data_IF_144364907359
#
_entry.id   IF_144364907359
#
_cell.length_a   1.000
_cell.length_b   1.000
_cell.length_c   1.000
_cell.angle_alpha   90.00
_cell.angle_beta   90.00
_cell.angle_gamma   90.00
#
_symmetry.space_group_name_H-M   'P 1'
#
loop_
_entity.id
_entity.type
_entity.pdbx_description
1 polymer ?
#
# COMPACT_ATOMS: atom_id res chain seq x y z
N UNK A 1 -2.46 -12.31 -11.95
CA UNK A 1 -3.21 -12.15 -10.72
C UNK A 1 -2.86 -13.50 -10.32
N UNK A 2 -2.48 -13.87 -8.65
CA UNK A 2 -3.29 -14.97 -8.08
C UNK A 2 -4.03 -14.60 -7.55
N UNK A 3 -4.80 -15.78 -6.52
CA UNK A 3 -6.02 -16.07 -5.92
C UNK A 3 -5.29 -15.49 -4.47
N UNK A 4 -4.36 -15.28 -3.97
CA UNK A 4 -3.55 -14.76 -2.72
C UNK A 4 -3.32 -12.64 -3.08
N UNK A 5 -3.50 -12.46 -4.08
CA UNK A 5 -3.45 -11.23 -4.82
C UNK A 5 -4.88 -10.64 -4.36
N UNK A 6 -6.21 -11.76 -5.12
CA UNK A 6 -6.98 -11.00 -4.64
C UNK A 6 -8.01 -10.96 -3.19
N UNK A 7 -7.37 -12.27 -2.47
CA UNK A 7 -7.61 -12.13 -1.36
C UNK A 7 -7.26 -11.03 -0.73
N UNK A 8 -5.77 -10.02 -0.60
CA UNK A 8 -5.05 -8.98 -0.24
C UNK A 8 -5.80 -8.15 -0.50
N UNK A 9 -6.22 -7.94 -1.90
CA UNK A 9 -7.08 -6.78 -2.29
C UNK A 9 -8.62 -6.60 -1.25
N UNK A 10 -8.93 -7.90 -1.03
CA UNK A 10 -10.19 -8.20 -0.28
C UNK A 10 -9.91 -7.83 0.98
N UNK A 11 -8.97 -8.05 1.58
CA UNK A 11 -8.33 -7.52 3.03
C UNK A 11 -8.24 -5.99 3.39
N UNK A 12 -7.76 -5.19 2.02
CA UNK A 12 -7.68 -3.74 2.24
C UNK A 12 -9.58 -3.37 1.90
N UNK A 13 -9.61 -4.04 0.95
CA UNK A 13 -11.51 -3.35 1.45
C UNK A 13 -12.21 -3.79 2.40
N UNK A 14 -11.86 -4.36 2.86
CA UNK A 14 -12.23 -5.01 4.20
C UNK A 14 -11.63 -3.90 5.45
N UNK A 15 -10.82 -3.79 5.74
CA UNK A 15 -10.30 -2.54 6.60
C UNK A 15 -10.81 -1.25 5.94
N UNK A 16 -10.93 -0.98 4.78
CA UNK A 16 -11.81 0.38 4.72
C UNK A 16 -13.21 0.10 4.76
N UNK A 17 -13.74 -0.79 4.64
CA UNK A 17 -15.06 -0.65 5.17
C UNK A 17 -15.55 -0.57 6.50
N UNK A 18 -14.85 -1.11 7.26
CA UNK A 18 -15.17 -1.27 8.89
C UNK A 18 -14.47 0.32 9.46
N UNK A 19 -14.15 1.27 8.17
CA UNK A 19 -13.78 2.69 8.94
C UNK A 19 -13.67 3.67 8.01
N UNK A 20 -14.66 3.49 6.95
CA UNK A 20 -15.13 4.35 6.02
C UNK A 20 -15.40 5.72 6.24
N UNK A 21 -14.88 6.78 5.98
CA UNK A 21 -15.62 8.11 6.73
C UNK A 21 -14.83 9.15 5.69
N UNK A 22 -15.82 9.66 4.90
CA UNK A 22 -16.06 11.04 3.92
C UNK A 22 -16.09 12.07 4.29
N UNK A 23 -17.03 11.76 5.68
CA UNK A 23 -17.74 13.47 6.31
C UNK A 23 -16.60 14.06 7.09
N UNK A 24 -16.21 13.36 8.24
CA UNK A 24 -15.46 14.03 9.18
C UNK A 24 -14.10 13.82 9.32
N UNK A 25 -13.26 12.63 9.33
CA UNK A 25 -11.93 12.11 8.93
C UNK A 25 -11.12 12.15 7.78
N UNK A 26 -12.15 11.35 6.74
CA UNK A 26 -11.53 11.51 5.45
C UNK A 26 -10.85 10.38 5.30
N UNK A 27 -11.69 8.78 5.99
CA UNK A 27 -10.65 7.61 6.14
C UNK A 27 -11.48 6.84 4.85
N UNK A 28 -10.56 7.37 3.52
CA UNK A 28 -11.34 6.86 2.15
C UNK A 28 -10.47 5.96 1.64
N UNK A 29 -9.10 5.47 2.37
CA UNK A 29 -7.97 4.53 1.25
C UNK A 29 -7.75 3.47 2.72
N UNK A 30 -7.93 2.38 1.52
CA UNK A 30 -7.38 0.92 2.55
C UNK A 30 -6.22 0.45 2.26
N UNK A 31 -5.70 -0.09 2.94
CA UNK A 31 -3.87 -0.97 2.58
C UNK A 31 -4.39 -2.31 2.77
N UNK A 32 -3.70 -2.98 2.13
CA UNK A 32 -2.86 -4.66 2.99
C UNK A 32 -1.56 -4.95 2.56
N UNK A 33 -0.98 -5.56 3.28
CA UNK A 33 0.58 -5.94 3.08
C UNK A 33 0.44 -7.09 3.76
N UNK A 34 1.59 -8.32 2.57
CA UNK A 34 1.38 -8.98 2.87
C UNK A 34 2.96 -9.79 3.17
N UNK A 35 3.54 -10.08 4.19
CA UNK A 35 4.70 -10.09 5.18
C UNK A 35 5.03 -11.55 4.23
N UNK A 36 6.27 -11.98 4.09
CA UNK A 36 7.04 -13.12 3.78
C UNK A 36 6.68 -14.50 4.30
N UNK A 37 6.21 -13.93 5.73
CA UNK A 37 6.05 -15.37 6.62
C UNK A 37 4.68 -15.83 6.67
N UNK A 38 3.88 -14.53 5.71
CA UNK A 38 2.14 -15.13 5.26
C UNK A 38 1.91 -14.09 5.90
N UNK A 39 1.91 -13.15 7.30
CA UNK A 39 1.28 -12.50 7.84
C UNK A 39 1.13 -11.23 7.02
N UNK A 40 -0.70 -10.94 7.42
CA UNK A 40 -1.12 -9.74 6.43
C UNK A 40 -1.18 -8.55 8.01
N UNK A 41 -0.69 -7.27 7.51
CA UNK A 41 -1.57 -6.36 8.16
C UNK A 41 -2.20 -5.20 7.03
N UNK A 42 -3.08 -4.39 7.58
CA UNK A 42 -3.83 -3.95 7.40
C UNK A 42 -3.90 -2.03 8.13
N UNK A 43 -4.28 -1.25 7.45
CA UNK A 43 -4.73 -0.01 7.85
C UNK A 43 -5.77 0.81 7.16
N UNK A 44 -6.06 2.13 7.08
CA UNK A 44 -6.52 3.11 6.31
C UNK A 44 -5.87 4.27 6.76
N UNK A 45 -5.67 5.32 5.86
CA UNK A 45 -5.34 6.79 5.86
C UNK A 45 -5.54 7.17 7.24
N UNK A 46 -4.82 8.37 7.90
CA UNK A 46 -5.05 8.77 8.88
C UNK A 46 -4.35 10.41 8.63
N UNK A 47 -5.85 11.38 8.40
CA UNK A 47 -5.33 12.37 7.92
C UNK A 47 -5.02 13.68 9.14
N UNK A 48 -4.44 14.45 8.95
CA UNK A 48 -4.13 15.88 9.86
C UNK A 48 -3.13 16.71 8.90
N UNK A 49 -3.00 17.97 9.39
CA UNK A 49 -1.97 18.89 9.09
C UNK A 49 -0.97 17.76 8.65
N UNK A 50 0.21 17.51 8.79
CA UNK A 50 1.25 16.21 7.75
C UNK A 50 0.31 15.11 7.14
N UNK A 51 -0.63 14.49 7.92
CA UNK A 51 -1.35 13.12 7.14
C UNK A 51 -0.48 12.21 6.86
N UNK A 52 -1.13 10.85 6.72
CA UNK A 52 -0.34 9.61 6.39
C UNK A 52 -1.22 9.35 5.57
N UNK A 53 -0.28 8.69 4.49
CA UNK A 53 -1.12 7.47 3.62
C UNK A 53 -1.62 6.35 4.42
N UNK A 54 -2.35 5.47 3.71
CA UNK A 54 -2.95 4.27 3.75
C UNK A 54 -1.61 3.32 4.23
N UNK A 55 -0.57 3.29 3.17
CA UNK A 55 -0.12 2.47 2.78
C UNK A 55 1.02 2.85 3.94
N UNK A 56 1.77 4.16 4.27
CA UNK A 56 2.42 4.60 5.33
C UNK A 56 2.05 3.78 6.72
N UNK A 57 0.60 3.87 7.31
CA UNK A 57 0.12 3.76 8.60
C UNK A 57 0.19 2.16 8.15
N UNK A 58 0.18 1.24 7.14
CA UNK A 58 0.34 -0.11 7.24
C UNK A 58 1.37 -0.88 7.70
N UNK A 59 2.14 -0.02 6.52
CA UNK A 59 3.95 -0.18 6.83
C UNK A 59 4.46 -0.17 8.74
N UNK A 60 3.85 1.07 9.12
CA UNK A 60 4.26 1.26 10.30
C UNK A 60 3.69 -0.04 11.47
N UNK A 61 2.43 0.07 10.68
CA UNK A 61 1.82 -1.33 11.77
C UNK A 61 2.73 -2.54 12.34
N UNK A 62 3.11 -3.21 10.59
CA UNK A 62 4.14 -4.35 10.26
C UNK A 62 5.70 -4.04 11.00
N UNK A 63 6.21 -3.04 10.87
CA UNK A 63 7.36 -2.52 11.60
C UNK A 63 7.55 -2.71 13.43
N UNK A 64 5.92 -1.90 13.31
CA UNK A 64 5.64 -2.29 15.24
C UNK A 64 5.61 -3.25 15.58
N UNK A 65 5.31 -4.56 14.59
CA UNK A 65 4.94 -6.03 14.87
C UNK A 65 5.95 -6.82 14.55
N UNK A 66 7.20 -6.40 14.53
CA UNK A 66 8.78 -7.04 14.18
C UNK A 66 8.58 -7.32 12.41
N UNK A 67 8.14 -6.98 11.52
CA UNK A 67 8.35 -7.66 10.33
C UNK A 67 9.47 -6.73 9.73
N UNK A 68 10.21 -7.41 9.03
CA UNK A 68 10.80 -6.63 8.30
C UNK A 68 11.17 -6.99 7.09
N UNK A 69 10.45 -8.13 6.44
CA UNK A 69 10.12 -8.85 5.34
C UNK A 69 9.36 -9.16 4.40
N UNK A 70 8.75 -8.39 3.50
CA UNK A 70 7.66 -7.65 2.56
C UNK A 70 7.65 -8.26 1.40
N UNK A 71 6.43 -8.81 0.97
CA UNK A 71 6.46 -9.83 -0.08
C UNK A 71 5.33 -8.45 -1.18
N UNK A 72 4.11 -8.68 -0.63
CA UNK A 72 3.04 -7.43 -1.69
C UNK A 72 2.37 -6.52 -0.95
N UNK A 73 2.27 -5.09 -1.43
CA UNK A 73 1.27 -4.38 -0.75
C UNK A 73 0.28 -3.69 -1.72
N UNK A 74 -0.77 -3.72 -1.39
CA UNK A 74 -2.40 -2.88 -1.91
C UNK A 74 -2.75 -1.80 -1.41
N UNK A 75 -2.94 -1.12 -1.93
CA UNK A 75 -3.65 0.16 -1.78
C UNK A 75 -5.44 0.24 -3.03
N UNK A 76 -6.32 0.46 -1.88
CA UNK A 76 -7.86 0.43 -2.34
C UNK A 76 -8.56 2.01 -2.41
N UNK A 77 -9.22 2.13 -3.30
CA UNK A 77 -10.36 2.47 -2.95
C UNK A 77 -11.79 2.64 -3.37
N UNK A 78 -12.95 2.81 -2.63
CA UNK A 78 -13.72 1.90 -3.19
C UNK A 78 -14.69 2.71 -4.49
N UNK A 79 -14.18 4.01 -5.30
CA UNK A 79 -14.73 4.39 -6.21
C UNK A 79 -13.59 4.56 -7.05
N UNK A 80 -12.32 3.75 -7.83
CA UNK A 80 -11.78 3.30 -8.15
C UNK A 80 -11.98 2.69 -9.15
N UNK A 81 -11.74 2.26 -10.17
CA UNK A 81 -11.72 1.10 -10.84
C UNK A 81 -11.02 -0.01 -10.72
N UNK A 82 -11.67 -1.34 -10.66
CA UNK A 82 -10.93 -2.40 -9.61
C UNK A 82 -10.65 -1.99 -8.33
N UNK A 83 -11.03 -1.45 -7.46
CA UNK A 83 -11.02 -0.63 -6.53
C UNK A 83 -9.46 -0.42 -5.97
N UNK A 84 -8.59 -0.69 -7.25
CA UNK A 84 -7.10 -0.52 -6.81
C UNK A 84 -6.63 0.52 -6.92
N UNK A 85 -5.75 1.26 -6.23
CA UNK A 85 -4.83 2.88 -6.50
C UNK A 85 -3.62 2.64 -6.51
N UNK A 86 -2.92 3.45 -7.21
CA UNK A 86 -1.73 3.36 -7.43
C UNK A 86 -0.83 3.85 -5.88
N UNK A 87 0.26 4.07 -5.30
CA UNK A 87 0.63 4.52 -4.30
C UNK A 87 1.16 5.98 -4.56
N UNK A 88 1.22 6.87 -3.81
CA UNK A 88 1.29 8.58 -4.24
C UNK A 88 3.31 8.49 -4.06
N UNK A 89 3.49 9.69 -4.52
CA UNK A 89 4.98 9.41 -4.79
C UNK A 89 5.91 9.21 -3.35
N UNK A 90 5.07 10.01 -2.29
CA UNK A 90 5.42 9.76 -0.39
C UNK A 90 5.57 8.82 -0.46
N UNK A 91 4.65 8.33 -0.27
CA UNK A 91 4.59 5.91 -0.23
C UNK A 91 5.65 5.43 -1.18
N UNK A 92 5.86 5.85 -2.20
CA UNK A 92 6.48 4.95 -3.76
C UNK A 92 8.44 5.63 -2.72
N UNK A 93 8.47 6.66 -2.15
CA UNK A 93 9.80 6.95 -2.08
C UNK A 93 9.92 5.83 -0.84
N UNK A 94 8.70 5.86 0.28
CA UNK A 94 8.72 4.94 1.50
C UNK A 94 9.06 3.62 1.37
N UNK A 95 8.31 3.30 0.03
CA UNK A 95 8.23 1.86 -0.22
C UNK A 95 10.09 1.88 -0.95
N UNK A 96 10.29 2.45 -1.71
CA UNK A 96 12.04 2.05 -2.08
C UNK A 96 12.85 2.12 -1.20
N UNK A 97 13.06 3.15 -0.26
CA UNK A 97 13.62 3.44 0.68
C UNK A 97 13.80 1.68 1.72
N UNK A 98 12.61 1.00 2.07
CA UNK A 98 12.33 -0.22 3.09
C UNK A 98 12.79 -0.88 2.43
N UNK A 99 12.11 -1.31 1.26
CA UNK A 99 11.80 -2.69 0.34
C UNK A 99 11.74 -2.77 -1.48
N UNK A 100 12.74 -2.05 -1.67
CA UNK A 100 12.27 -1.72 -3.10
C UNK A 100 12.06 -2.66 -4.44
N UNK A 101 12.13 -3.86 -3.74
CA UNK A 101 11.66 -4.72 -4.55
C UNK A 101 10.06 -5.82 -3.59
N UNK A 102 9.49 -4.84 -2.96
CA UNK A 102 8.05 -5.58 -2.91
C UNK A 102 7.46 -5.72 -4.17
N UNK A 103 6.51 -6.18 -4.23
CA UNK A 103 5.49 -6.44 -5.23
C UNK A 103 4.38 -5.72 -4.96
N UNK A 104 3.83 -4.25 -5.61
CA UNK A 104 2.66 -3.59 -6.02
C UNK A 104 1.77 -3.58 -6.56
N UNK A 105 0.44 -3.93 -6.45
CA UNK A 105 -0.58 -4.19 -7.30
C UNK A 105 -0.91 -2.46 -7.36
N UNK A 106 -1.19 -2.48 -9.24
CA UNK A 106 -1.41 -1.60 -9.47
C UNK A 106 -2.73 -2.07 -10.58
N UNK A 107 -2.91 -0.48 -11.17
CA UNK A 107 -3.61 -0.74 -13.05
C UNK A 107 -2.64 -0.27 -13.53
N UNK A 108 -2.47 -1.09 -15.01
CA UNK A 108 -1.69 -0.40 -16.10
C UNK A 108 -2.47 0.78 -16.43
N UNK A 109 -2.16 1.31 -17.91
CA UNK A 109 -2.58 2.40 -19.13
C UNK A 109 -4.19 1.77 -18.94
N UNK A 110 -4.39 0.59 -19.25
CA UNK A 110 -5.65 -0.09 -19.80
C UNK A 110 -6.69 -0.53 -18.56
N UNK A 111 -6.46 -0.34 -17.44
CA UNK A 111 -7.16 -0.20 -16.28
C UNK A 111 -6.99 -2.10 -15.73
N UNK A 112 -5.84 -2.87 -16.44
CA UNK A 112 -5.98 -3.92 -15.60
C UNK A 112 -4.67 -3.83 -14.50
N UNK A 113 -5.12 -5.08 -13.95
CA UNK A 113 -4.48 -5.10 -12.48
C UNK A 113 -3.20 -6.13 -12.95
N UNK A 114 -2.06 -5.50 -12.35
CA UNK A 114 -0.68 -5.85 -12.72
C UNK A 114 0.13 -5.69 -11.46
N UNK A 115 1.42 -6.35 -10.77
CA UNK A 115 2.14 -6.54 -10.11
C UNK A 115 3.63 -5.55 -10.86
N UNK A 116 4.27 -4.93 -9.56
CA UNK A 116 5.57 -3.87 -10.06
C UNK A 116 6.12 -4.13 -9.34
N UNK A 117 7.53 -4.09 -9.50
CA UNK A 117 8.22 -3.75 -7.83
C UNK A 117 8.28 -2.36 -7.46
N UNK A 118 8.28 -2.13 -6.47
CA UNK A 118 8.45 -0.44 -6.12
C UNK A 118 9.55 0.25 -6.58
N UNK A 119 10.20 -0.21 -6.83
CA UNK A 119 11.62 0.10 -7.73
C UNK A 119 11.08 0.79 -9.09
N UNK A 120 10.30 -0.03 -9.53
CA UNK A 120 10.03 0.47 -11.30
C UNK A 120 9.06 1.64 -11.16
N UNK A 121 8.33 2.28 -9.81
CA UNK A 121 7.55 3.15 -9.65
C UNK A 121 8.01 4.10 -9.24
N UNK A 122 9.26 4.65 -9.05
CA UNK A 122 9.95 5.32 -9.03
C UNK A 122 11.25 5.71 -9.20
N UNK A 123 11.36 5.98 -10.63
CA UNK A 123 12.83 5.99 -11.48
C UNK A 123 13.84 7.32 -11.18
N UNK A 124 15.09 7.03 -10.77
CA UNK A 124 15.74 7.72 -10.56
C UNK A 124 15.10 8.57 -9.10
N UNK A 125 15.20 7.93 -8.21
CA UNK A 125 14.13 7.87 -7.00
C UNK A 125 15.94 8.33 -5.84
N UNK A 126 15.58 9.53 -4.77
CA UNK A 126 16.46 9.80 -3.70
C UNK A 126 16.96 8.94 -3.06
N UNK A 127 17.95 8.26 -2.75
CA UNK A 127 18.41 7.51 -1.58
C UNK A 127 19.63 8.56 -0.66
N UNK A 128 19.47 7.48 0.13
CA UNK A 128 20.47 7.58 1.57
C UNK A 128 21.78 7.93 0.80
N UNK A 129 22.87 8.85 1.28
CA UNK A 129 23.82 8.77 0.63
C UNK A 129 24.89 8.25 1.42
N UNK A 130 25.54 7.17 0.89
CA UNK A 130 26.56 6.12 1.62
C UNK A 130 27.48 6.37 1.46
N UNK A 131 28.50 7.55 2.47
CA UNK A 131 29.46 7.93 2.16
C UNK A 131 30.70 6.80 2.72
#
# INVERSE_FOLDING_TARGET
>A
MTEKDRELIKEGLNILEQNFDDGIYNHTVGCALLCRNGHVYKGVNCDGIHGSCAEYITMGIAISAGERDFDTIVAVHEKHLNCVISPCGNCRQMLFEYCPDIKVIVNDEYGELIKVKASDLLPFAWKPVMC
#
